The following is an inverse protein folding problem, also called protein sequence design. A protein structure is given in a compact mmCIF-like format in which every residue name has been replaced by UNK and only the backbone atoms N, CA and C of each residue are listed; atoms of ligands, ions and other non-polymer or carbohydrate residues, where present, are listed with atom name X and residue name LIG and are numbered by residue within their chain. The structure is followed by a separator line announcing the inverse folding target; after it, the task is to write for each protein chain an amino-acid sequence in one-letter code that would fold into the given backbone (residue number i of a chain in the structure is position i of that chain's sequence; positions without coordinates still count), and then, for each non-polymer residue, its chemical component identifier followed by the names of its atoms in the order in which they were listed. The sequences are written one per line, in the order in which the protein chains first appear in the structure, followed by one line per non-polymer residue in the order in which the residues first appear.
data_IF_604608594885
#
_entry.id   IF_604608594885
#
_cell.length_a   1.000
_cell.length_b   1.000
_cell.length_c   1.000
_cell.angle_alpha   90.00
_cell.angle_beta   90.00
_cell.angle_gamma   90.00
#
_symmetry.space_group_name_H-M   'P 1'
#
loop_
_entity.id
_entity.type
_entity.pdbx_description
1 polymer ?
#
# COMPACT_ATOMS: atom_id res chain seq x y z
N UNK A 1 0.72 -19.80 -3.31
CA UNK A 1 0.54 -18.38 -3.48
C UNK A 1 1.17 -17.75 -1.55
N UNK A 2 2.05 -16.74 -2.39
CA UNK A 2 2.36 -16.23 -1.39
C UNK A 2 1.32 -15.15 -0.19
N UNK A 3 -0.05 -15.07 -0.70
CA UNK A 3 -0.76 -14.50 0.39
C UNK A 3 -1.31 -15.28 1.35
N UNK A 4 -1.94 -16.68 0.46
CA UNK A 4 -2.20 -18.10 1.21
C UNK A 4 -1.36 -18.40 2.09
N UNK A 5 0.14 -18.69 1.57
CA UNK A 5 1.05 -19.11 2.50
C UNK A 5 1.33 -17.82 3.61
N UNK A 6 0.75 -16.52 3.88
CA UNK A 6 0.65 -16.10 5.43
C UNK A 6 -0.40 -16.32 5.82
N UNK A 7 -1.23 -16.80 5.85
CA UNK A 7 -2.88 -17.04 5.95
C UNK A 7 -3.68 -16.00 5.95
N UNK A 8 -3.88 -15.34 4.49
CA UNK A 8 -4.56 -14.66 4.32
C UNK A 8 -5.83 -15.22 3.48
N UNK A 9 -6.94 -15.08 3.86
CA UNK A 9 -8.03 -15.73 3.34
C UNK A 9 -8.50 -14.80 2.08
N UNK A 10 -8.12 -13.86 1.96
CA UNK A 10 -8.31 -12.53 0.52
C UNK A 10 -7.10 -13.35 -1.00
N UNK A 11 -8.45 -12.90 -1.80
CA UNK A 11 -8.46 -13.48 -2.91
C UNK A 11 -6.59 -12.39 -3.62
N UNK A 12 -6.10 -13.08 -4.58
CA UNK A 12 -4.65 -12.31 -4.99
C UNK A 12 -5.14 -10.98 -5.59
N UNK A 13 -6.58 -10.97 -6.27
CA UNK A 13 -7.21 -10.37 -7.14
C UNK A 13 -7.98 -9.11 -6.30
N UNK A 14 -8.45 -9.35 -5.06
CA UNK A 14 -8.89 -8.42 -4.22
C UNK A 14 -7.75 -7.82 -3.39
N UNK A 15 -6.70 -8.38 -3.14
CA UNK A 15 -5.64 -7.65 -2.49
C UNK A 15 -4.76 -6.52 -3.15
N UNK A 16 -4.78 -6.49 -5.07
CA UNK A 16 -4.13 -6.07 -5.76
C UNK A 16 -5.51 -4.70 -6.04
N UNK A 17 -6.61 -4.81 -5.57
CA UNK A 17 -7.09 -3.89 -5.41
C UNK A 17 -7.63 -3.00 -4.67
N UNK A 18 -7.09 -3.75 -3.30
CA UNK A 18 -6.77 -2.57 -2.02
C UNK A 18 -5.48 -1.85 -2.22
N UNK A 19 -4.80 -2.56 -3.01
CA UNK A 19 -3.22 -2.05 -2.61
C UNK A 19 -3.07 -0.93 -3.51
N UNK A 20 -3.93 -1.05 -5.08
CA UNK A 20 -3.87 0.08 -5.64
C UNK A 20 -4.37 1.18 -5.99
N UNK A 21 -5.42 1.52 -4.74
CA UNK A 21 -5.90 2.58 -4.11
C UNK A 21 -4.79 3.35 -3.72
N UNK A 22 -3.64 2.88 -3.09
CA UNK A 22 -2.71 3.44 -2.32
C UNK A 22 -1.86 4.51 -3.51
N UNK A 23 -2.70 6.12 -3.29
CA UNK A 23 -1.52 6.59 -4.01
C UNK A 23 -0.67 7.42 -3.37
N UNK A 24 0.45 7.94 -4.25
CA UNK A 24 1.35 9.25 -4.04
C UNK A 24 0.93 10.16 -4.46
N UNK A 25 1.26 11.01 -3.15
CA UNK A 25 0.56 12.49 -3.14
C UNK A 25 1.54 13.42 -3.45
N UNK A 26 1.94 14.38 -4.63
CA UNK A 26 2.69 15.28 -4.89
C UNK A 26 2.03 16.86 -4.93
N UNK A 27 2.42 17.72 -4.01
CA UNK A 27 2.08 18.76 -3.88
C UNK A 27 3.10 20.23 -3.59
N UNK A 28 2.71 20.97 -4.53
CA UNK A 28 3.61 22.10 -4.55
C UNK A 28 2.69 23.40 -3.49
N UNK A 29 3.36 23.84 -2.36
CA UNK A 29 2.66 24.92 -1.65
C UNK A 29 3.73 26.19 -0.87
N UNK A 30 3.45 26.88 -1.41
CA UNK A 30 4.23 28.41 -1.40
C UNK A 30 5.72 28.16 -1.44
N UNK A 31 5.38 27.40 -3.19
CA UNK A 31 6.97 27.08 -3.57
C UNK A 31 7.83 25.88 -2.74
N UNK A 32 6.91 25.41 -1.61
CA UNK A 32 7.80 24.35 -1.48
C UNK A 32 7.20 22.84 -1.71
N UNK A 33 8.16 22.14 -2.50
CA UNK A 33 7.36 21.10 -2.91
C UNK A 33 6.65 19.86 -1.44
N UNK A 34 5.87 19.10 -1.41
CA UNK A 34 5.80 18.09 -0.25
C UNK A 34 5.01 17.03 -1.15
N UNK A 35 5.67 16.32 -1.07
CA UNK A 35 5.49 14.54 -0.84
C UNK A 35 4.77 13.76 0.34
N UNK A 36 3.89 12.95 -0.18
CA UNK A 36 2.93 11.97 0.84
C UNK A 36 2.41 11.06 -0.25
N UNK A 37 2.17 9.89 0.89
CA UNK A 37 1.60 8.61 0.47
C UNK A 37 -0.11 8.39 0.86
N UNK A 38 -0.91 7.72 0.75
CA UNK A 38 -2.13 8.27 1.17
C UNK A 38 -2.19 6.87 3.00
N UNK A 39 -2.62 7.32 3.70
CA UNK A 39 -2.53 6.84 5.05
C UNK A 39 -3.06 5.17 4.90
N UNK A 40 -1.99 4.15 4.93
CA UNK A 40 -2.53 2.91 5.00
C UNK A 40 -2.87 2.18 6.09
N UNK A 41 -3.97 1.58 5.93
CA UNK A 41 -4.94 0.78 6.46
C UNK A 41 -4.13 -0.33 7.44
N UNK A 42 -4.65 -1.31 8.68
CA UNK A 42 -3.93 -2.37 9.01
C UNK A 42 -3.84 -3.62 8.24
N UNK A 43 -5.08 -3.71 7.70
CA UNK A 43 -5.36 -4.59 6.28
C UNK A 43 -4.50 -4.83 5.29
N UNK A 44 -4.20 -3.66 4.75
CA UNK A 44 -3.06 -3.20 3.45
C UNK A 44 -1.75 -3.22 3.89
N UNK A 45 -1.19 -3.01 5.13
CA UNK A 45 -0.22 -3.43 5.82
C UNK A 45 0.50 -4.55 6.06
N UNK A 46 -0.72 -5.53 6.48
CA UNK A 46 -0.58 -6.83 6.53
C UNK A 46 0.02 -7.50 4.83
N UNK A 47 -1.31 -6.89 4.22
CA UNK A 47 -0.56 -7.48 2.82
C UNK A 47 0.86 -7.26 2.23
N UNK A 48 1.17 -6.04 2.45
CA UNK A 48 2.24 -5.81 2.11
C UNK A 48 3.61 -6.73 2.76
N UNK A 49 3.38 -6.19 4.03
CA UNK A 49 4.39 -7.50 4.89
C UNK A 49 4.09 -9.38 4.37
N UNK A 50 2.88 -9.62 3.84
CA UNK A 50 2.71 -10.83 3.35
C UNK A 50 3.85 -11.25 1.72
N UNK A 51 3.11 -10.14 1.06
CA UNK A 51 3.84 -9.90 0.09
C UNK A 51 5.11 -9.66 -0.39
N UNK A 52 5.80 -9.52 0.87
CA UNK A 52 7.21 -9.24 1.47
C UNK A 52 7.89 -7.80 0.40
N UNK A 53 6.43 -6.54 0.14
CA UNK A 53 6.61 -5.26 -0.36
C UNK A 53 6.95 -4.43 0.53
N UNK A 54 8.01 -3.44 0.34
CA UNK A 54 8.22 -2.50 1.37
C UNK A 54 6.98 -1.57 1.22
N UNK A 55 6.77 -0.81 2.48
CA UNK A 55 5.98 0.34 2.34
C UNK A 55 5.84 1.38 1.48
N UNK A 56 5.37 1.82 0.41
CA UNK A 56 5.27 3.20 0.04
C UNK A 56 6.18 4.65 0.65
N UNK A 57 7.35 4.81 -0.09
CA UNK A 57 7.96 5.80 0.74
C UNK A 57 7.27 7.14 0.36
N UNK A 58 7.09 8.32 0.48
CA UNK A 58 6.50 9.63 0.14
C UNK A 58 8.12 10.64 -0.21
#
# INVERSE_FOLDING_TARGET
MRLRAAGSDTSPERCLDMLTRIQKHRITVNGKLLTGVTTLDATQLEFLKSLKVPKPAA
#
